data_IF_208754560059
#
_entry.id   IF_208754560059
#
_cell.length_a   1.000
_cell.length_b   1.000
_cell.length_c   1.000
_cell.angle_alpha   90.00
_cell.angle_beta   90.00
_cell.angle_gamma   90.00
#
_symmetry.space_group_name_H-M   'P 1'
#
loop_
_entity.id
_entity.type
_entity.pdbx_description
1 polymer ?
#
# COMPACT_ATOMS: atom_id res chain seq x y z
N UNK A 1 -4.72 -1.07 -7.89
CA UNK A 1 -5.39 -2.09 -7.09
C UNK A 1 -5.24 -1.23 -5.85
N UNK A 2 -6.60 -0.87 -5.13
CA UNK A 2 -6.30 0.02 -4.44
C UNK A 2 -7.06 -0.85 -2.66
N UNK A 3 -6.02 -1.84 -1.90
CA UNK A 3 -6.52 -2.57 -1.24
C UNK A 3 -6.08 -2.13 0.03
N UNK A 4 -7.18 -0.89 1.13
CA UNK A 4 -7.16 -0.33 2.22
C UNK A 4 -6.52 -1.66 3.28
N UNK A 5 -6.56 -2.25 3.41
CA UNK A 5 -5.79 -3.65 3.99
C UNK A 5 -4.12 -3.34 3.80
N UNK A 6 -3.86 -3.80 2.71
CA UNK A 6 -2.30 -3.26 1.93
C UNK A 6 -1.68 -2.17 2.54
N UNK A 7 -2.54 -0.86 2.23
CA UNK A 7 -2.40 0.42 2.56
C UNK A 7 -1.95 0.70 4.38
N UNK A 8 -3.23 -0.13 5.44
CA UNK A 8 -2.38 -0.02 6.42
C UNK A 8 -1.16 -1.22 6.61
N UNK A 9 -0.88 -2.40 5.86
CA UNK A 9 0.36 -2.90 6.16
C UNK A 9 1.33 -1.96 5.55
N UNK A 10 1.49 -1.45 4.61
CA UNK A 10 2.59 -0.03 4.28
C UNK A 10 2.74 0.18 5.14
N UNK A 11 1.79 0.88 5.94
CA UNK A 11 1.44 1.90 7.53
C UNK A 11 2.28 1.24 8.44
N UNK A 12 1.65 0.14 8.66
CA UNK A 12 2.49 -0.91 9.75
C UNK A 12 4.08 -0.82 10.10
N UNK A 13 4.68 -1.25 8.40
CA UNK A 13 6.25 -1.90 7.95
C UNK A 13 6.64 -0.33 7.89
N UNK A 14 5.97 0.52 7.47
CA UNK A 14 6.55 1.88 6.78
C UNK A 14 7.13 3.17 8.21
N UNK A 15 6.81 2.42 9.82
CA UNK A 15 7.57 3.79 11.27
C UNK A 15 9.18 3.40 10.98
N UNK A 16 9.82 4.25 10.38
CA UNK A 16 11.58 4.46 10.40
C UNK A 16 12.38 2.97 9.69
N UNK A 17 12.70 3.54 8.61
CA UNK A 17 14.15 2.77 8.13
C UNK A 17 15.07 3.48 8.59
N UNK A 18 15.93 3.38 9.67
CA UNK A 18 17.08 3.84 10.49
C UNK A 18 18.31 3.17 9.10
N UNK A 19 19.09 3.64 8.47
CA UNK A 19 20.08 3.43 7.81
C UNK A 19 20.46 2.04 8.74
N UNK A 20 20.96 0.87 8.70
CA UNK A 20 20.82 -0.32 9.02
C UNK A 20 22.76 -0.38 8.80
N UNK A 21 23.44 -0.38 9.96
CA UNK A 21 24.93 -0.85 10.27
C UNK A 21 24.79 -2.17 9.82
N UNK A 22 26.00 -2.39 8.39
CA UNK A 22 26.15 -3.84 8.13
C UNK A 22 26.26 -4.88 9.23
N UNK A 23 25.54 -5.63 9.68
CA UNK A 23 25.38 -6.84 9.99
C UNK A 23 25.67 -8.06 9.02
N UNK A 24 26.10 -8.69 8.41
CA UNK A 24 25.82 -9.71 7.53
C UNK A 24 25.31 -10.69 7.97
N UNK A 25 24.11 -10.73 7.58
CA UNK A 25 23.21 -11.61 7.47
C UNK A 25 23.32 -12.54 6.70
N UNK A 26 23.34 -14.23 7.67
CA UNK A 26 24.10 -15.62 6.58
C UNK A 26 23.02 -15.75 6.14
N UNK A 27 23.63 -16.18 5.07
CA UNK A 27 22.19 -16.26 3.56
C UNK A 27 21.10 -17.40 3.81
N UNK A 28 20.06 -17.30 3.58
CA UNK A 28 18.99 -18.15 4.03
C UNK A 28 19.29 -19.03 2.54
N UNK A 29 19.54 -20.52 3.15
CA UNK A 29 19.99 -20.96 1.79
C UNK A 29 18.47 -22.14 1.40
N UNK A 30 18.29 -22.41 0.05
CA UNK A 30 16.82 -22.34 0.07
C UNK A 30 17.03 -24.08 0.08
N UNK A 31 16.41 -25.26 0.30
CA UNK A 31 16.45 -26.85 0.45
C UNK A 31 16.99 -27.36 -0.78
N UNK A 32 17.29 -28.14 -1.26
CA UNK A 32 18.23 -28.83 -1.85
C UNK A 32 16.45 -29.80 -3.18
N UNK A 33 15.65 -29.92 -2.54
CA UNK A 33 14.30 -30.27 -3.40
C UNK A 33 13.96 -29.19 -3.76
N UNK A 34 13.95 -27.54 -3.11
CA UNK A 34 13.31 -26.02 -4.05
C UNK A 34 14.45 -26.48 -5.44
N UNK A 35 15.44 -26.34 -5.12
CA UNK A 35 16.66 -25.79 -6.09
C UNK A 35 16.41 -27.00 -7.50
N UNK A 36 16.21 -28.30 -6.82
CA UNK A 36 16.00 -29.38 -7.96
C UNK A 36 14.78 -29.31 -8.81
N UNK A 37 13.97 -28.66 -8.21
CA UNK A 37 11.86 -28.42 -8.67
C UNK A 37 12.54 -26.99 -9.50
N UNK A 38 12.94 -26.32 -9.34
CA UNK A 38 13.36 -24.98 -9.96
C UNK A 38 14.02 -25.35 -11.49
N UNK A 39 15.20 -25.63 -11.03
CA UNK A 39 16.03 -26.74 -12.17
C UNK A 39 15.68 -27.54 -13.06
N UNK A 40 14.68 -28.43 -12.65
CA UNK A 40 14.01 -29.03 -13.58
C UNK A 40 12.24 -27.90 -14.18
N UNK A 41 11.77 -27.26 -13.64
CA UNK A 41 10.55 -26.03 -14.07
C UNK A 41 11.26 -25.89 -14.78
N UNK A 42 12.72 -24.93 -15.43
CA UNK A 42 13.17 -24.25 -16.01
C UNK A 42 14.08 -25.24 -16.70
N UNK A 43 14.33 -26.30 -17.32
CA UNK A 43 14.77 -27.42 -17.89
C UNK A 43 14.94 -27.17 -19.20
N UNK A 44 15.98 -27.37 -20.01
CA UNK A 44 15.72 -26.98 -21.55
C UNK A 44 15.33 -25.58 -21.43
N UNK A 45 15.69 -24.12 -21.18
CA UNK A 45 15.53 -23.24 -21.02
C UNK A 45 17.46 -22.59 -21.21
N UNK A 46 17.62 -21.44 -21.61
CA UNK A 46 18.67 -21.00 -21.60
C UNK A 46 19.36 -20.65 -20.43
N UNK A 47 20.71 -20.85 -20.17
CA UNK A 47 21.44 -20.75 -18.45
C UNK A 47 20.90 -19.79 -17.84
N UNK A 48 20.94 -18.02 -18.89
CA UNK A 48 20.18 -16.84 -18.32
C UNK A 48 19.17 -16.90 -17.61
N UNK A 49 17.98 -17.49 -18.05
CA UNK A 49 16.56 -17.84 -17.54
C UNK A 49 16.84 -19.09 -15.65
N UNK A 50 17.91 -19.84 -16.58
CA UNK A 50 17.69 -20.54 -14.89
C UNK A 50 18.35 -20.18 -14.18
N UNK A 51 20.02 -19.57 -14.28
CA UNK A 51 20.08 -18.74 -13.32
C UNK A 51 19.41 -17.56 -12.29
N UNK A 52 18.44 -16.81 -13.47
CA UNK A 52 17.80 -15.57 -13.03
C UNK A 52 16.30 -16.43 -12.31
N UNK A 53 16.07 -17.82 -12.20
CA UNK A 53 15.14 -18.23 -11.39
C UNK A 53 15.59 -18.82 -10.30
N UNK A 54 16.82 -19.42 -9.92
CA UNK A 54 18.04 -19.27 -9.02
C UNK A 54 18.12 -18.26 -8.37
N UNK A 55 18.31 -17.02 -8.75
CA UNK A 55 18.41 -15.91 -7.75
C UNK A 55 16.73 -15.32 -7.30
N UNK A 56 16.32 -15.39 -8.14
CA UNK A 56 15.14 -14.91 -7.74
C UNK A 56 14.51 -16.07 -6.77
N UNK A 57 15.14 -17.20 -6.72
CA UNK A 57 14.40 -18.28 -5.34
C UNK A 57 15.06 -17.63 -4.08
N UNK A 58 16.88 -17.64 -4.58
CA UNK A 58 17.60 -17.07 -3.05
C UNK A 58 17.31 -15.35 -2.53
N UNK A 59 16.42 -14.56 -3.15
CA UNK A 59 16.08 -13.24 -2.78
C UNK A 59 14.61 -13.43 -2.27
N UNK A 60 13.68 -14.40 -2.36
CA UNK A 60 12.48 -14.67 -2.06
C UNK A 60 13.06 -15.12 -0.69
N UNK A 61 13.78 -16.45 -0.66
CA UNK A 61 13.94 -16.94 0.47
C UNK A 61 14.65 -16.07 1.50
N UNK A 62 15.34 -15.42 1.26
CA UNK A 62 15.83 -14.16 1.99
C UNK A 62 15.05 -13.74 2.89
N UNK A 63 13.64 -13.61 2.18
CA UNK A 63 12.74 -12.57 2.55
C UNK A 63 11.40 -13.48 3.23
N UNK A 64 11.96 -14.27 3.65
CA UNK A 64 10.91 -15.24 4.50
C UNK A 64 10.36 -14.96 6.14
N UNK A 65 8.98 -14.94 6.06
CA UNK A 65 8.41 -14.83 7.35
C UNK A 65 9.12 -15.14 8.47
N UNK A 66 10.04 -14.16 9.29
CA UNK A 66 11.07 -14.63 10.65
C UNK A 66 10.23 -13.77 11.49
N UNK A 67 10.32 -14.53 12.66
CA UNK A 67 10.07 -13.90 13.84
C UNK A 67 10.58 -12.93 14.39
N UNK A 68 10.39 -12.06 14.88
CA UNK A 68 10.89 -10.92 15.40
C UNK A 68 12.12 -11.14 16.39
N UNK A 69 11.53 -12.09 17.31
CA UNK A 69 12.38 -12.59 18.26
C UNK A 69 12.88 -14.08 18.29
N UNK A 70 13.11 -14.83 16.70
CA UNK A 70 13.54 -15.94 16.47
C UNK A 70 15.34 -15.62 16.21
N UNK A 71 16.07 -16.40 16.25
CA UNK A 71 17.21 -16.35 15.81
C UNK A 71 17.11 -17.11 14.15
N UNK A 72 17.79 -15.97 13.48
CA UNK A 72 17.74 -15.87 12.05
C UNK A 72 17.94 -17.70 11.39
N UNK A 73 18.47 -18.53 12.48
CA UNK A 73 18.53 -20.04 11.95
C UNK A 73 17.70 -21.13 11.99
N UNK A 74 16.48 -20.66 11.97
CA UNK A 74 15.24 -21.59 12.77
C UNK A 74 14.68 -22.12 10.77
N UNK A 75 14.17 -23.36 11.06
CA UNK A 75 14.06 -24.01 9.75
C UNK A 75 12.66 -23.93 9.32
N UNK A 76 11.58 -22.91 10.12
CA UNK A 76 10.49 -22.66 9.62
C UNK A 76 10.64 -21.60 8.61
N UNK A 77 12.01 -20.84 8.31
CA UNK A 77 11.95 -19.66 7.18
C UNK A 77 11.42 -20.29 6.02
N UNK A 78 11.38 -21.39 5.46
CA UNK A 78 11.69 -21.96 4.01
C UNK A 78 10.91 -22.83 3.48
N UNK A 79 9.72 -23.72 4.26
CA UNK A 79 8.65 -24.66 4.68
C UNK A 79 7.93 -24.10 3.59
N UNK A 80 7.64 -22.81 3.49
CA UNK A 80 6.86 -22.33 2.41
C UNK A 80 7.17 -22.41 1.19
N UNK A 81 8.34 -22.28 0.89
CA UNK A 81 8.90 -22.75 -0.71
C UNK A 81 8.62 -23.56 -1.02
N UNK A 82 9.09 -25.01 -0.20
CA UNK A 82 8.35 -26.45 -0.95
C UNK A 82 7.04 -26.53 -1.06
N UNK A 83 6.52 -26.40 -0.05
CA UNK A 83 4.93 -26.20 -0.39
C UNK A 83 4.69 -25.35 -0.99
N UNK A 84 5.00 -24.26 -1.89
CA UNK A 84 3.90 -22.94 -3.11
C UNK A 84 4.80 -24.17 -4.02
N UNK A 85 6.15 -24.70 -3.95
CA UNK A 85 6.38 -25.27 -5.61
C UNK A 85 5.86 -26.59 -5.58
N UNK A 86 5.49 -27.57 -4.89
CA UNK A 86 4.53 -28.66 -4.54
C UNK A 86 3.25 -28.05 -4.93
N UNK A 87 2.51 -26.84 -4.38
CA UNK A 87 1.48 -26.93 -5.54
C UNK A 87 1.42 -26.36 -6.73
N UNK A 88 2.17 -25.24 -6.81
CA UNK A 88 2.29 -24.79 -8.27
C UNK A 88 3.00 -25.38 -9.56
N UNK A 89 3.54 -26.75 -9.41
CA UNK A 89 4.35 -27.72 -10.03
C UNK A 89 3.52 -28.59 -10.73
N UNK A 90 2.19 -28.51 -9.54
CA UNK A 90 1.30 -29.94 -10.25
C UNK A 90 0.29 -29.00 -11.46
N UNK A 91 0.31 -27.30 -11.60
CA UNK A 91 -0.70 -26.07 -12.78
C UNK A 91 0.54 -26.40 -13.61
N UNK A 92 0.24 -27.73 -14.46
CA UNK A 92 1.01 -27.61 -16.08
C UNK A 92 0.74 -26.48 -16.50
N UNK A 93 1.85 -25.22 -16.68
CA UNK A 93 2.12 -24.87 -18.18
C UNK A 93 2.02 -25.81 -19.25
N UNK A 94 1.21 -24.70 -20.17
CA UNK A 94 0.94 -25.29 -21.30
C UNK A 94 2.27 -25.71 -22.21
N UNK A 95 1.90 -26.80 -22.74
CA UNK A 95 3.52 -27.43 -23.34
C UNK A 95 4.31 -26.67 -24.17
N UNK A 96 3.41 -25.49 -24.54
CA UNK A 96 4.05 -24.23 -25.77
C UNK A 96 3.92 -23.13 -25.11
N UNK A 97 4.54 -23.14 -23.96
CA UNK A 97 4.68 -21.59 -22.65
C UNK A 97 6.36 -21.27 -23.32
N UNK A 98 6.59 -20.19 -23.58
CA UNK A 98 7.72 -19.58 -23.49
C UNK A 98 8.66 -19.52 -22.60
N UNK A 99 10.18 -19.47 -23.10
CA UNK A 99 11.10 -19.55 -21.65
C UNK A 99 10.63 -18.20 -20.30
N UNK A 100 10.31 -17.19 -21.32
CA UNK A 100 9.51 -16.48 -19.83
C UNK A 100 8.29 -16.23 -19.40
N UNK A 101 7.16 -17.02 -20.11
CA UNK A 101 6.24 -17.74 -19.39
C UNK A 101 6.18 -18.57 -18.65
N UNK A 102 7.11 -19.73 -18.61
CA UNK A 102 7.65 -20.42 -17.55
C UNK A 102 8.29 -19.89 -16.15
N UNK A 103 9.02 -18.91 -16.48
CA UNK A 103 9.74 -17.97 -15.38
C UNK A 103 8.42 -17.13 -14.48
N UNK A 104 7.55 -16.70 -15.56
CA UNK A 104 6.75 -15.46 -14.99
C UNK A 104 5.86 -16.55 -13.87
N UNK A 105 5.26 -17.58 -14.27
CA UNK A 105 4.71 -18.28 -13.66
C UNK A 105 5.48 -18.78 -12.59
N UNK A 106 6.94 -19.42 -12.41
CA UNK A 106 7.34 -19.55 -11.24
C UNK A 106 7.59 -18.30 -10.67
N UNK A 107 7.26 -17.16 -10.55
CA UNK A 107 7.50 -16.44 -9.89
C UNK A 107 5.64 -15.87 -9.70
N UNK A 108 5.27 -15.87 -10.20
CA UNK A 108 3.79 -16.33 -9.35
C UNK A 108 3.76 -17.15 -8.77
N UNK A 109 3.97 -18.21 -8.61
CA UNK A 109 3.82 -19.55 -7.46
C UNK A 109 5.00 -18.62 -6.35
N UNK A 110 5.97 -18.45 -6.64
CA UNK A 110 6.51 -17.88 -5.51
C UNK A 110 6.22 -17.14 -4.62
N UNK A 111 5.63 -16.01 -5.24
CA UNK A 111 5.43 -14.48 -4.54
C UNK A 111 3.66 -14.79 -3.76
N UNK A 112 3.01 -15.75 -4.57
CA UNK A 112 1.84 -16.33 -4.08
C UNK A 112 1.90 -17.17 -2.66
N UNK A 113 3.36 -17.66 -2.88
CA UNK A 113 3.38 -18.71 -1.99
C UNK A 113 4.38 -18.01 -0.31
N UNK A 114 5.19 -16.89 -0.89
CA UNK A 114 5.68 -15.73 0.19
C UNK A 114 4.49 -15.25 0.92
N UNK A 115 3.43 -14.49 0.00
CA UNK A 115 2.05 -13.79 0.44
C UNK A 115 1.43 -14.82 1.32
N UNK A 116 1.07 -16.04 1.05
CA UNK A 116 0.23 -16.51 2.06
C UNK A 116 1.33 -17.51 3.57
N UNK A 117 2.56 -17.31 3.60
CA UNK A 117 3.45 -17.80 4.28
C UNK A 117 3.23 -16.29 5.64
N UNK A 118 2.76 -15.26 4.78
CA UNK A 118 3.09 -13.80 5.42
C UNK A 118 1.78 -13.67 6.37
N UNK A 119 0.36 -14.26 5.12
CA UNK A 119 -0.83 -14.26 6.23
C UNK A 119 -1.13 -14.97 6.51
N UNK A 120 -0.77 -16.25 6.70
CA UNK A 120 -0.53 -16.94 7.90
C UNK A 120 -0.19 -16.83 9.26
N UNK A 121 1.28 -16.01 8.95
CA UNK A 121 1.56 -15.60 10.17
C UNK A 121 1.25 -14.85 11.06
N UNK A 122 0.60 -14.27 10.27
CA UNK A 122 -0.37 -12.51 10.80
C UNK A 122 -1.36 -12.97 11.34
N UNK A 123 -2.31 -14.26 10.57
CA UNK A 123 -3.53 -14.83 11.54
C UNK A 123 -3.19 -15.66 12.57
N UNK A 124 -2.48 -16.13 12.61
CA UNK A 124 -1.93 -16.74 13.76
C UNK A 124 -1.40 -15.88 14.60
N UNK A 125 -1.16 -14.95 14.58
CA UNK A 125 -0.75 -13.39 15.26
C UNK A 125 0.62 -13.31 15.69
N UNK A 126 1.40 -14.26 15.17
CA UNK A 126 3.06 -14.19 14.55
C UNK A 126 3.33 -12.66 14.37
N UNK A 127 3.97 -12.02 15.10
CA UNK A 127 5.02 -11.09 14.98
C UNK A 127 5.89 -11.46 13.90
N UNK A 128 5.77 -10.87 12.48
CA UNK A 128 7.21 -11.26 11.37
C UNK A 128 7.38 -9.76 10.76
N UNK A 129 8.98 -9.84 10.83
CA UNK A 129 9.43 -8.81 9.98
C UNK A 129 8.99 -8.46 8.48
N UNK A 130 8.80 -7.50 8.41
CA UNK A 130 8.62 -6.83 6.71
C UNK A 130 9.41 -7.05 5.70
N UNK A 131 8.40 -7.67 5.17
CA UNK A 131 8.68 -8.34 3.88
C UNK A 131 9.66 -7.34 2.68
N UNK A 132 9.21 -5.94 2.71
CA UNK A 132 10.25 -5.27 2.27
C UNK A 132 11.46 -4.32 2.39
N UNK A 133 11.63 -4.23 3.50
CA UNK A 133 12.86 -4.06 4.04
C UNK A 133 13.76 -4.69 4.33
N UNK A 134 15.16 -4.58 4.47
CA UNK A 134 16.20 -5.66 5.02
C UNK A 134 16.06 -5.69 6.61
N UNK A 135 16.61 -6.52 6.91
CA UNK A 135 16.75 -6.95 8.30
C UNK A 135 17.68 -6.10 9.32
N UNK A 136 16.74 -5.42 9.78
CA UNK A 136 16.97 -3.83 11.14
C UNK A 136 17.41 -4.29 12.30
N UNK A 137 18.65 -4.62 13.02
CA UNK A 137 18.31 -4.48 13.93
C UNK A 137 17.95 -4.28 15.34
N UNK A 138 17.10 -3.19 14.98
CA UNK A 138 16.10 -2.48 16.11
C UNK A 138 14.64 -2.58 15.71
N UNK A 139 13.81 -3.34 16.80
CA UNK A 139 12.15 -3.29 16.79
C UNK A 139 11.79 -2.24 16.61
N UNK A 140 10.32 -2.20 15.99
CA UNK A 140 9.56 -0.73 15.60
C UNK A 140 9.13 -0.56 17.27
N UNK A 141 9.23 0.79 17.51
CA UNK A 141 8.92 1.23 18.91
C UNK A 141 7.47 1.37 19.25
N UNK A 142 6.87 0.96 18.11
CA UNK A 142 4.85 0.95 18.39
C UNK A 142 4.43 0.27 17.81
N UNK A 143 3.52 -1.23 17.77
CA UNK A 143 3.02 -1.92 16.93
C UNK A 143 1.42 -1.75 16.96
N UNK A 144 1.12 -1.56 15.61
CA UNK A 144 -0.77 -1.14 15.65
C UNK A 144 -0.99 -2.49 15.42
N UNK A 145 -1.84 -2.82 16.46
CA UNK A 145 -2.71 -3.95 16.35
C UNK A 145 -3.80 -4.72 15.75
N UNK A 146 -3.28 -5.64 14.83
CA UNK A 146 -4.73 -5.28 13.32
C UNK A 146 -5.30 -5.93 14.13
N UNK A 147 -6.74 -6.12 14.09
CA UNK A 147 -8.00 -6.49 14.30
C UNK A 147 -8.22 -8.23 13.54
N UNK A 148 -8.53 -9.01 14.31
CA UNK A 148 -8.96 -9.97 14.06
C UNK A 148 -9.28 -10.36 12.50
N UNK A 149 -10.44 -9.50 12.55
CA UNK A 149 -10.97 -9.26 11.06
C UNK A 149 -10.42 -8.89 10.53
N UNK A 150 -9.25 -7.89 10.55
CA UNK A 150 -8.39 -7.13 9.27
C UNK A 150 -7.33 -8.71 9.21
N UNK A 151 -7.13 -9.06 10.17
CA UNK A 151 -5.99 -10.37 9.60
C UNK A 151 -6.88 -11.47 8.92
N UNK A 152 -7.86 -11.78 9.05
CA UNK A 152 -8.32 -12.11 8.42
C UNK A 152 -8.88 -11.89 6.93
N UNK A 153 -9.11 -10.81 6.55
CA UNK A 153 -9.02 -10.31 5.27
C UNK A 153 -7.81 -9.76 4.19
N UNK A 154 -6.88 -10.50 4.63
CA UNK A 154 -5.44 -9.88 4.18
C UNK A 154 -5.55 -10.64 2.73
N UNK A 155 -5.75 -9.58 1.68
CA UNK A 155 -5.41 -9.65 0.16
C UNK A 155 -4.03 -10.23 -0.05
N UNK A 156 -3.79 -11.92 -0.11
CA UNK A 156 -2.44 -12.13 -0.43
C UNK A 156 -2.13 -12.26 -1.93
N UNK A 157 -3.36 -11.87 -2.81
CA UNK A 157 -2.55 -11.62 -4.25
C UNK A 157 -2.23 -10.39 -4.52
N UNK A 158 -2.66 -9.03 -4.17
CA UNK A 158 -2.22 -7.89 -4.03
C UNK A 158 -0.66 -8.25 -3.02
N UNK A 159 -0.32 -8.72 -1.80
CA UNK A 159 0.69 -8.62 -1.43
C UNK A 159 1.59 -9.84 -2.09
N UNK A 160 1.55 -10.72 -3.44
CA UNK A 160 2.43 -11.37 -3.91
C UNK A 160 2.67 -10.55 -5.20
N UNK A 161 1.79 -9.80 -5.82
CA UNK A 161 2.27 -8.62 -6.71
C UNK A 161 3.28 -7.93 -6.18
N UNK A 162 3.25 -7.16 -4.89
CA UNK A 162 4.15 -6.05 -4.74
C UNK A 162 5.76 -6.86 -4.01
N UNK A 163 5.45 -8.11 -3.28
CA UNK A 163 6.29 -8.61 -3.44
C UNK A 163 7.16 -8.96 -4.60
N UNK A 164 6.62 -9.53 -5.98
CA UNK A 164 7.41 -9.21 -7.20
C UNK A 164 7.98 -8.01 -7.89
N UNK A 165 7.55 -7.22 -7.41
CA UNK A 165 7.82 -5.72 -7.56
C UNK A 165 9.22 -5.47 -7.19
N UNK A 166 9.52 -5.78 -5.88
CA UNK A 166 10.41 -5.23 -4.52
C UNK A 166 11.43 -6.29 -4.87
N UNK A 167 11.32 -7.71 -4.84
CA UNK A 167 11.76 -8.41 -4.16
C UNK A 167 12.61 -9.19 -5.42
N UNK A 168 12.06 -9.50 -6.53
CA UNK A 168 13.12 -9.84 -7.76
C UNK A 168 14.04 -9.39 -8.40
N UNK A 169 14.98 -10.12 -8.87
CA UNK A 169 16.31 -9.04 -9.50
C UNK A 169 15.33 -8.45 -10.47
N UNK A 170 16.54 -7.52 -10.65
CA UNK A 170 16.78 -6.55 -11.62
C UNK A 170 16.03 -6.89 -13.33
N UNK A 171 16.67 -7.56 -13.78
CA UNK A 171 16.28 -8.41 -14.96
C UNK A 171 14.65 -9.31 -15.31
N UNK A 172 14.41 -10.25 -13.49
CA UNK A 172 13.23 -10.11 -13.33
C UNK A 172 11.77 -9.39 -13.56
N UNK A 173 12.20 -8.09 -12.92
CA UNK A 173 11.17 -6.91 -12.95
C UNK A 173 11.29 -6.56 -14.37
N UNK A 174 12.40 -6.23 -15.20
CA UNK A 174 12.22 -6.19 -16.59
C UNK A 174 10.71 -6.88 -17.43
N UNK A 175 11.17 -8.34 -16.85
CA UNK A 175 10.26 -9.14 -17.59
C UNK A 175 9.36 -9.50 -17.32
N UNK A 176 8.53 -9.24 -15.41
CA UNK A 176 7.49 -8.73 -15.16
C UNK A 176 6.86 -7.65 -15.70
N UNK A 177 7.66 -6.42 -15.46
CA UNK A 177 7.48 -5.21 -16.53
C UNK A 177 6.47 -5.29 -18.20
N UNK A 178 7.48 -6.05 -18.76
CA UNK A 178 7.01 -6.11 -20.22
C UNK A 178 5.57 -6.60 -20.31
N UNK A 179 5.42 -7.98 -19.46
CA UNK A 179 4.60 -8.68 -19.36
C UNK A 179 3.09 -8.18 -19.02
N UNK A 180 3.05 -7.21 -17.93
CA UNK A 180 2.01 -6.34 -17.74
C UNK A 180 1.56 -5.64 -18.42
N UNK A 181 2.58 -5.04 -19.55
CA UNK A 181 1.80 -3.88 -20.53
C UNK A 181 1.45 -5.22 -21.95
N UNK A 182 1.75 -6.03 -21.96
CA UNK A 182 1.21 -6.74 -23.03
C UNK A 182 -0.79 -7.30 -22.92
N UNK A 183 -1.08 -7.02 -22.22
CA UNK A 183 -2.72 -7.70 -21.75
C UNK A 183 -2.35 -8.77 -20.90
N UNK A 184 -2.84 -8.46 -19.23
CA UNK A 184 -3.71 -9.02 -18.52
C UNK A 184 -3.10 -9.74 -16.92
N UNK A 185 -4.00 -10.15 -16.15
CA UNK A 185 -3.06 -9.80 -14.62
C UNK A 185 -2.54 -11.76 -14.77
N UNK A 186 -1.05 -11.64 -14.29
CA UNK A 186 -0.09 -12.52 -14.27
C UNK A 186 -0.36 -13.29 -12.59
N UNK A 187 -1.20 -12.05 -11.87
CA UNK A 187 -2.14 -12.51 -10.49
C UNK A 187 -3.12 -11.98 -10.30
N UNK A 188 -4.04 -12.34 -11.18
CA UNK A 188 -5.57 -12.35 -10.58
C UNK A 188 -5.89 -13.41 -9.94
N UNK A 189 -7.09 -13.06 -9.45
CA UNK A 189 -7.94 -13.48 -8.24
C UNK A 189 -8.12 -14.97 -9.00
N UNK A 190 -8.81 -15.59 -10.26
CA UNK A 190 -9.28 -16.52 -11.13
C UNK A 190 -8.29 -17.41 -11.04
N UNK A 191 -6.88 -17.42 -10.56
CA UNK A 191 -6.14 -18.77 -10.38
C UNK A 191 -6.68 -19.88 -9.41
N UNK A 192 -6.90 -20.75 -9.80
CA UNK A 192 -7.64 -22.11 -8.86
C UNK A 192 -6.93 -21.77 -8.03
N UNK A 193 -7.40 -21.42 -6.42
CA UNK A 193 -6.95 -21.33 -4.99
C UNK A 193 -6.48 -22.77 -4.67
N UNK A 194 -5.83 -23.45 -5.23
CA UNK A 194 -5.19 -24.53 -4.68
C UNK A 194 -4.14 -24.52 -2.71
N UNK A 195 -4.08 -23.47 -2.48
CA UNK A 195 -3.60 -23.03 -1.54
C UNK A 195 -4.41 -23.10 -0.52
N UNK A 196 -5.43 -22.96 -0.16
CA UNK A 196 -6.93 -23.23 0.76
C UNK A 196 -6.57 -24.71 1.79
N UNK A 197 -5.82 -24.84 3.21
CA UNK A 197 -6.72 -25.62 3.60
C UNK A 197 -8.11 -26.44 3.42
N UNK A 198 -7.87 -27.53 3.35
CA UNK A 198 -9.28 -28.28 3.60
C UNK A 198 -10.16 -27.45 4.84
N UNK A 199 -11.22 -26.87 5.09
CA UNK A 199 -11.71 -26.61 6.11
C UNK A 199 -11.98 -27.90 6.37
N UNK A 200 -11.82 -28.35 8.09
CA UNK A 200 -12.29 -29.04 8.92
C UNK A 200 -13.92 -29.54 8.58
N UNK A 201 -14.64 -30.11 7.85
CA UNK A 201 -16.04 -30.47 7.90
C UNK A 201 -16.31 -30.62 9.68
N UNK A 202 -16.81 -30.14 10.23
CA UNK A 202 -17.54 -29.82 11.63
C UNK A 202 -18.68 -30.79 11.45
N UNK A 203 -18.49 -32.41 11.79
CA UNK A 203 -19.63 -33.16 12.01
C UNK A 203 -20.57 -32.66 12.78
N UNK A 204 -22.15 -32.50 12.85
CA UNK A 204 -23.32 -32.42 13.31
C UNK A 204 -22.85 -33.65 13.96
N UNK A 205 -22.65 -33.48 15.53
CA UNK A 205 -23.44 -34.20 16.52
C UNK A 205 -23.86 -33.96 17.74
N UNK A 206 -25.11 -34.27 17.98
CA UNK A 206 -25.91 -33.98 19.46
C UNK A 206 -25.37 -34.27 20.91
N UNK A 207 -25.43 -33.44 21.51
CA UNK A 207 -25.72 -33.57 22.95
C UNK A 207 -25.84 -32.39 23.94
N UNK A 208 -27.14 -32.08 24.79
CA UNK A 208 -27.18 -31.07 25.55
C UNK A 208 -26.68 -31.28 26.96
N UNK A 209 -26.85 -31.04 28.39
CA UNK A 209 -27.12 -30.06 28.83
C UNK A 209 -26.42 -29.86 30.03
N UNK A 210 -27.16 -28.20 30.52
CA UNK A 210 -26.89 -27.87 31.72
C UNK A 210 -25.64 -26.76 32.13
N UNK A 211 -25.75 -25.95 32.67
CA UNK A 211 -26.51 -25.36 33.39
C UNK A 211 -26.55 -23.81 33.79
N UNK A 212 -27.67 -22.94 34.17
CA UNK A 212 -28.55 -21.62 34.63
C UNK A 212 -27.20 -21.21 35.04
N UNK A 213 -27.48 -19.74 34.63
CA UNK A 213 -27.93 -18.83 36.13
C UNK A 213 -27.82 -17.06 35.64
N UNK A 214 -29.22 -17.04 35.80
CA UNK A 214 -29.43 -15.16 36.04
C UNK A 214 -29.13 -14.32 34.74
N UNK A 215 -30.52 -13.79 34.15
CA UNK A 215 -30.47 -12.55 33.64
C UNK A 215 -30.90 -11.65 34.81
N UNK A 216 -30.65 -10.35 34.77
CA UNK A 216 -31.01 -9.13 35.36
C UNK A 216 -31.38 -8.02 34.07
N UNK A 217 -32.84 -7.48 33.62
CA UNK A 217 -33.18 -6.42 32.65
C UNK A 217 -32.88 -4.79 33.55
N UNK A 218 -32.86 -3.71 32.70
CA UNK A 218 -32.62 -2.46 32.85
C UNK A 218 -32.93 -1.70 34.20
N UNK A 219 -32.65 -0.27 33.44
CA UNK A 219 -33.50 0.73 32.74
C UNK A 219 -32.76 1.81 32.01
N UNK A 220 -33.94 1.74 30.89
CA UNK A 220 -33.96 2.84 29.80
C UNK A 220 -34.23 3.92 30.77
N UNK A 221 -33.23 4.77 29.86
CA UNK A 221 -33.64 6.07 30.08
C UNK A 221 -33.99 7.21 28.69
N UNK A 222 -35.23 7.61 28.38
CA UNK A 222 -35.76 8.39 27.44
C UNK A 222 -35.09 9.62 27.11
N UNK A 223 -34.44 9.86 25.83
CA UNK A 223 -34.21 10.98 25.47
C UNK A 223 -35.18 11.66 24.72
N UNK A 224 -36.10 12.61 25.31
CA UNK A 224 -37.13 13.68 24.08
C UNK A 224 -36.40 14.31 23.51
N UNK A 225 -37.18 14.65 22.23
CA UNK A 225 -36.92 15.81 21.31
C UNK A 225 -35.75 15.45 19.77
N UNK A 226 -36.70 15.60 18.86
CA UNK A 226 -35.84 15.59 17.49
C UNK A 226 -35.22 16.88 17.70
N UNK A 227 -33.73 17.26 16.73
CA UNK A 227 -32.92 18.36 16.10
C UNK A 227 -33.28 18.19 15.10
N UNK A 228 -33.32 19.55 14.26
CA UNK A 228 -34.38 19.30 12.99
C UNK A 228 -33.05 18.92 11.67
N UNK A 229 -33.34 17.95 11.38
CA UNK A 229 -32.68 17.08 10.04
C UNK A 229 -32.55 18.38 8.86
N UNK A 230 -30.58 18.20 8.98
CA UNK A 230 -30.30 18.99 8.28
C UNK A 230 -30.62 18.08 6.27
N UNK A 231 -30.99 19.06 5.70
CA UNK A 231 -31.57 18.97 4.21
C UNK A 231 -30.41 17.84 3.90
N UNK A 232 -31.05 16.64 3.57
CA UNK A 232 -30.05 15.37 2.84
C UNK A 232 -29.81 15.87 1.02
N UNK A 233 -28.33 17.07 1.04
CA UNK A 233 -28.10 17.03 -0.67
C UNK A 233 -28.04 15.56 -1.13
N UNK A 234 -28.49 15.35 -2.36
CA UNK A 234 -28.27 14.06 -3.08
C UNK A 234 -26.53 14.29 -3.67
N UNK A 235 -25.89 12.89 -3.29
CA UNK A 235 -24.13 12.85 -3.81
C UNK A 235 -23.96 13.70 -4.69
N UNK A 236 -24.51 14.16 -5.84
CA UNK A 236 -23.85 15.19 -7.17
C UNK A 236 -23.30 16.72 -6.36
N UNK A 237 -24.44 16.73 -5.43
CA UNK A 237 -23.99 18.19 -5.16
C UNK A 237 -23.02 18.68 -4.12
N UNK A 238 -22.90 17.24 -3.72
CA UNK A 238 -21.49 16.97 -2.36
C UNK A 238 -19.70 17.74 -3.34
N UNK A 239 -20.31 17.04 -4.71
CA UNK A 239 -18.82 17.08 -5.53
C UNK A 239 -18.97 18.36 -5.78
N UNK A 240 -19.88 19.29 -6.54
CA UNK A 240 -20.24 20.92 -6.76
C UNK A 240 -19.57 21.25 -5.86
N UNK A 241 -20.29 21.23 -4.63
CA UNK A 241 -20.15 22.58 -3.66
C UNK A 241 -18.58 22.18 -2.83
N UNK A 242 -17.86 21.16 -2.93
CA UNK A 242 -16.70 20.86 -2.77
C UNK A 242 -15.63 21.39 -3.56
N UNK A 243 -16.02 21.19 -5.21
CA UNK A 243 -15.21 21.94 -6.03
C UNK A 243 -14.90 23.21 -6.08
N UNK A 244 -16.33 23.77 -5.91
CA UNK A 244 -16.49 25.33 -5.69
C UNK A 244 -15.66 26.20 -3.98
N UNK A 245 -15.57 25.29 -3.41
CA UNK A 245 -15.26 25.58 -2.23
C UNK A 245 -13.84 25.69 -2.27
N UNK A 246 -13.00 24.77 -3.13
CA UNK A 246 -11.30 24.73 -3.47
C UNK A 246 -11.55 25.86 -4.51
N UNK A 247 -12.10 26.13 -5.46
CA UNK A 247 -11.58 26.69 -6.15
C UNK A 247 -11.69 28.32 -5.75
N UNK A 248 -12.62 28.75 -4.49
CA UNK A 248 -12.66 30.27 -4.05
C UNK A 248 -11.31 29.71 -3.48
N UNK A 249 -10.91 29.05 -2.23
CA UNK A 249 -9.75 28.57 -1.76
C UNK A 249 -8.40 28.90 -2.28
N UNK A 250 -8.00 28.09 -3.59
CA UNK A 250 -7.02 28.01 -4.72
C UNK A 250 -7.32 29.64 -5.23
N UNK A 251 -8.22 29.96 -5.63
CA UNK A 251 -7.97 31.43 -5.59
C UNK A 251 -7.64 32.88 -4.54
N UNK A 252 -8.10 32.39 -3.51
CA UNK A 252 -7.57 33.29 -2.42
C UNK A 252 -5.82 33.20 -2.22
N UNK A 253 -5.85 32.35 -2.01
CA UNK A 253 -3.92 31.51 -2.05
C UNK A 253 -3.02 32.61 -3.21
N UNK A 254 -4.51 31.88 -4.62
CA UNK A 254 -3.16 32.70 -5.83
C UNK A 254 -3.03 34.15 -5.94
N UNK A 255 -4.32 34.56 -5.24
CA UNK A 255 -4.41 36.65 -5.04
C UNK A 255 -2.94 36.81 -3.86
N UNK A 256 -2.55 36.26 -3.08
CA UNK A 256 -1.49 36.07 -1.96
C UNK A 256 -0.01 36.52 -2.68
N UNK A 257 0.42 37.55 -2.21
CA UNK A 257 1.68 38.38 -2.77
C UNK A 257 2.60 36.84 -2.44
N UNK A 258 2.65 35.84 -0.93
CA UNK A 258 3.45 34.65 -0.83
C UNK A 258 3.34 33.37 -2.08
N UNK A 259 2.06 33.83 -3.17
CA UNK A 259 2.11 32.81 -3.77
C UNK A 259 2.87 32.76 -5.38
N UNK A 260 4.05 31.85 -5.64
CA UNK A 260 4.98 31.77 -6.62
C UNK A 260 6.06 32.11 -5.95
N UNK A 261 6.40 32.17 -4.78
CA UNK A 261 7.41 32.75 -4.13
C UNK A 261 8.32 31.57 -3.33
N UNK A 262 9.77 32.05 -3.26
CA UNK A 262 10.31 30.76 -2.93
C UNK A 262 9.67 30.18 -1.42
N UNK A 263 9.39 31.07 -0.79
CA UNK A 263 8.77 31.01 0.97
C UNK A 263 7.35 31.10 0.71
N UNK A 264 6.62 30.63 0.32
CA UNK A 264 5.35 30.96 -0.36
C UNK A 264 4.39 29.69 0.36
N UNK A 265 3.06 30.15 -0.20
CA UNK A 265 1.93 29.23 0.41
C UNK A 265 1.87 28.47 -0.79
N UNK A 266 1.75 28.96 -1.76
CA UNK A 266 1.71 27.80 -3.47
C UNK A 266 2.01 28.26 -4.74
N UNK A 267 2.42 27.04 -5.50
CA UNK A 267 3.33 27.37 -6.74
C UNK A 267 2.44 26.86 -7.97
N UNK A 268 2.61 27.11 -8.75
CA UNK A 268 1.81 26.97 -10.34
C UNK A 268 3.35 26.17 -11.11
N UNK A 269 3.13 24.78 -11.19
CA UNK A 269 4.34 24.27 -11.60
C UNK A 269 3.40 23.53 -12.83
N UNK A 270 4.40 23.63 -14.20
CA UNK A 270 3.56 23.13 -15.08
C UNK A 270 1.79 22.76 -15.47
N UNK A 271 1.75 21.56 -15.26
CA UNK A 271 0.17 20.95 -15.20
C UNK A 271 -0.12 20.77 -13.63
N UNK A 272 -0.13 21.61 -12.57
CA UNK A 272 -0.34 21.46 -11.09
C UNK A 272 -0.32 22.96 -10.56
N UNK A 273 -1.23 22.91 -9.63
CA UNK A 273 -1.29 23.83 -8.61
C UNK A 273 -0.60 23.20 -7.13
N UNK A 274 0.93 23.10 -6.60
CA UNK A 274 1.21 22.80 -5.58
C UNK A 274 1.15 23.79 -4.47
N UNK A 275 0.08 23.70 -3.38
CA UNK A 275 -0.19 24.25 -2.22
C UNK A 275 0.03 24.21 -0.92
N UNK A 276 0.52 24.55 0.00
CA UNK A 276 1.10 24.47 1.45
C UNK A 276 -0.13 23.89 2.32
N UNK A 277 -0.21 22.96 2.72
CA UNK A 277 -1.68 22.02 3.45
C UNK A 277 -1.79 22.56 4.17
N UNK A 278 -1.43 23.26 5.33
CA UNK A 278 -1.95 24.05 6.26
C UNK A 278 -2.85 24.99 5.82
N UNK A 279 -1.83 26.05 5.21
CA UNK A 279 -2.84 27.58 4.71
C UNK A 279 -4.24 26.80 3.83
N UNK A 280 -4.25 26.22 3.11
CA UNK A 280 -4.92 25.30 2.50
C UNK A 280 -6.36 25.02 2.93
N UNK A 281 -6.17 24.01 4.21
CA UNK A 281 -6.83 23.84 4.95
C UNK A 281 -7.73 24.87 5.64
N UNK A 282 -6.85 25.85 5.96
CA UNK A 282 -7.78 26.83 6.99
C UNK A 282 -8.78 27.77 5.93
N UNK A 283 -7.81 27.56 4.90
CA UNK A 283 -9.43 29.02 3.55
C UNK A 283 -10.57 27.66 3.36
N UNK A 284 -10.08 26.29 3.24
CA UNK A 284 -11.57 25.13 2.83
C UNK A 284 -12.17 25.46 4.16
N UNK A 285 -11.97 25.36 5.26
CA UNK A 285 -12.77 25.31 6.49
C UNK A 285 -13.49 26.74 6.91
N UNK A 286 -12.93 27.60 6.29
CA UNK A 286 -13.52 28.65 6.31
C UNK A 286 -14.66 29.15 5.46
N UNK A 287 -15.13 28.31 4.52
CA UNK A 287 -16.03 27.94 3.38
C UNK A 287 -17.24 27.65 4.60
N UNK A 288 -18.08 28.67 4.04
CA UNK A 288 -19.58 28.55 4.97
C UNK A 288 -20.35 26.92 4.89
N UNK A 289 -20.38 26.14 3.49
CA UNK A 289 -20.85 25.11 3.49
C UNK A 289 -19.97 23.84 4.14
N UNK A 290 -18.67 24.06 3.68
CA UNK A 290 -17.59 23.06 4.95
C UNK A 290 -17.59 23.40 6.00
N UNK A 291 -17.66 25.06 6.15
CA UNK A 291 -17.67 24.84 8.03
C UNK A 291 -19.05 23.76 8.67
N UNK A 292 -19.97 23.79 7.83
CA UNK A 292 -21.10 23.24 8.30
C UNK A 292 -21.06 21.99 8.27
N UNK A 293 -20.36 21.19 7.91
CA UNK A 293 -19.87 19.65 7.81
C UNK A 293 -18.58 19.04 8.59
N UNK A 294 -19.36 18.94 10.04
CA UNK A 294 -18.75 18.18 11.05
C UNK A 294 -18.05 17.18 10.45
N UNK A 295 -18.03 15.99 9.69
CA UNK A 295 -16.81 14.94 9.42
C UNK A 295 -15.63 15.50 8.65
N UNK A 296 -15.58 16.92 8.21
CA UNK A 296 -14.88 17.77 7.27
C UNK A 296 -13.67 18.45 8.55
N UNK A 297 -14.26 18.98 9.48
CA UNK A 297 -13.42 19.81 10.39
C UNK A 297 -12.04 19.06 10.37
N UNK A 298 -12.01 17.57 10.29
CA UNK A 298 -11.03 16.93 10.27
C UNK A 298 -9.74 17.09 9.04
N UNK A 299 -9.09 17.93 9.04
CA UNK A 299 -8.65 17.59 8.20
C UNK A 299 -7.80 16.40 6.94
N UNK A 300 -7.63 15.61 8.00
CA UNK A 300 -7.18 14.01 7.25
C UNK A 300 -8.15 13.66 6.56
N UNK A 301 -9.58 13.68 7.14
CA UNK A 301 -11.11 13.60 6.36
C UNK A 301 -11.17 13.94 5.45
N UNK A 302 -10.84 15.43 5.43
CA UNK A 302 -11.07 16.90 4.30
C UNK A 302 -10.40 16.33 2.98
N UNK A 303 -9.03 15.84 2.92
CA UNK A 303 -8.30 15.96 2.00
C UNK A 303 -8.54 13.99 1.48
N UNK A 304 -8.98 13.12 2.54
CA UNK A 304 -9.48 12.29 2.34
C UNK A 304 -10.72 12.53 1.20
N UNK A 305 -11.42 12.88 1.48
CA UNK A 305 -12.76 13.04 0.73
C UNK A 305 -12.39 13.81 -0.87
N UNK A 306 -11.77 15.07 -1.00
CA UNK A 306 -11.10 15.62 -1.84
C UNK A 306 -11.04 14.80 -2.82
N UNK A 307 -9.78 13.61 -2.45
CA UNK A 307 -9.11 12.84 -3.40
C UNK A 307 -10.14 11.52 -3.93
N UNK A 308 -10.94 11.59 -2.93
CA UNK A 308 -12.16 10.70 -3.63
C UNK A 308 -12.60 10.57 -5.06
N UNK A 309 -13.40 12.04 -4.80
CA UNK A 309 -14.01 13.29 -5.74
C UNK A 309 -12.81 14.00 -6.79
N UNK A 310 -11.71 13.52 -6.74
CA UNK A 310 -10.18 13.53 -7.40
C UNK A 310 -10.55 15.25 -7.60
N UNK A 311 -10.64 15.69 -6.43
CA UNK A 311 -10.55 17.43 -6.79
C UNK A 311 -8.86 17.39 -6.43
N UNK A 312 -8.20 16.53 -6.08
CA UNK A 312 -6.57 16.54 -5.75
C UNK A 312 -5.89 15.68 -6.52
N UNK A 313 -4.95 15.35 -6.70
CA UNK A 313 -4.09 14.68 -7.00
C UNK A 313 -3.18 13.65 -5.32
N UNK A 314 -3.61 12.64 -5.36
CA UNK A 314 -2.85 12.00 -4.58
C UNK A 314 -1.49 10.90 -4.80
N UNK A 315 -0.47 10.98 -4.52
CA UNK A 315 0.74 10.18 -4.43
C UNK A 315 0.68 9.16 -3.94
N UNK A 316 -0.15 8.11 -4.88
CA UNK A 316 -0.60 6.61 -4.45
C UNK A 316 -1.88 7.14 -2.97
N UNK A 317 -1.67 6.78 -2.03
CA UNK A 317 -2.58 6.64 -0.71
C UNK A 317 -2.11 7.89 -0.18
N UNK A 318 -1.54 8.94 -0.38
CA UNK A 318 -0.80 10.23 0.22
C UNK A 318 -1.54 11.81 -0.35
N UNK A 319 -2.96 12.39 -0.05
CA UNK A 319 -3.25 13.50 -0.26
C UNK A 319 -2.00 14.54 0.10
N UNK A 320 -1.01 14.42 0.92
CA UNK A 320 -0.32 15.37 0.97
C UNK A 320 1.20 14.74 0.46
N UNK A 321 2.04 15.89 0.37
CA UNK A 321 3.30 15.56 -0.49
C UNK A 321 4.83 16.35 0.78
N UNK A 322 5.45 16.04 0.25
CA UNK A 322 6.64 16.89 1.12
C UNK A 322 7.58 17.42 0.00
N UNK A 323 7.82 18.22 -0.20
CA UNK A 323 8.66 19.32 -0.92
C UNK A 323 9.71 19.63 -0.80
N UNK A 324 11.00 19.62 -1.65
CA UNK A 324 11.93 20.56 -0.95
C UNK A 324 12.31 21.82 -2.26
N UNK A 325 11.80 22.91 -1.83
CA UNK A 325 11.87 24.19 -3.01
C UNK A 325 13.00 24.53 -2.94
N UNK A 326 13.45 24.89 -3.97
CA UNK A 326 15.43 25.06 -3.62
C UNK A 326 15.37 26.51 -4.76
N UNK A 327 15.79 27.92 -4.55
CA UNK A 327 15.84 28.63 -5.68
C UNK A 327 17.43 28.85 -5.80
N UNK A 328 18.31 29.19 -7.33
CA UNK A 328 19.46 29.31 -7.19
C UNK A 328 19.81 30.85 -6.79
N UNK A 329 20.86 30.93 -6.17
CA UNK A 329 21.24 32.14 -5.54
C UNK A 329 20.58 32.19 -3.85
N UNK A 330 20.35 31.32 -3.27
CA UNK A 330 19.47 31.47 -1.63
C UNK A 330 20.16 29.93 -1.08
N UNK A 331 20.97 30.14 0.20
CA UNK A 331 21.37 29.01 0.24
C UNK A 331 20.62 28.51 1.45
N UNK A 332 19.48 28.53 1.70
CA UNK A 332 18.38 27.33 2.34
C UNK A 332 17.40 27.40 1.31
N UNK A 333 16.72 25.99 1.79
CA UNK A 333 15.73 25.11 1.17
C UNK A 333 15.06 24.78 1.87
N UNK A 334 13.74 24.88 1.57
CA UNK A 334 12.52 25.52 2.11
C UNK A 334 11.90 23.82 1.90
N UNK A 335 11.16 23.39 2.92
CA UNK A 335 10.74 22.26 2.65
C UNK A 335 9.27 22.44 3.34
N UNK A 336 8.07 22.13 2.47
CA UNK A 336 6.32 22.22 2.56
C UNK A 336 5.82 21.02 2.66
N UNK A 337 4.95 20.74 2.83
CA UNK A 337 3.66 19.57 3.10
C UNK A 337 2.70 20.80 1.84
N UNK A 338 2.67 19.50 0.82
CA UNK A 338 1.82 20.31 -0.10
C UNK A 338 0.87 19.17 -0.84
N UNK A 339 -0.42 19.72 -1.25
CA UNK A 339 -1.85 19.02 -2.09
C UNK A 339 -1.31 19.86 -3.24
N UNK A 340 -1.62 18.34 -4.21
CA UNK A 340 -0.90 18.82 -5.69
C UNK A 340 -2.86 19.09 -6.24
N UNK A 341 -3.30 19.88 -6.95
CA UNK A 341 -4.62 20.22 -7.62
C UNK A 341 -3.91 20.15 -9.27
N UNK A 342 -5.18 19.40 -9.71
CA UNK A 342 -4.82 19.64 -11.28
C UNK A 342 -5.15 21.12 -12.32
N UNK A 343 -4.10 21.37 -13.07
CA UNK A 343 -4.59 22.59 -13.55
C UNK A 343 -6.05 22.67 -14.35
N UNK A 344 -6.08 21.03 -15.03
CA UNK A 344 -7.29 21.24 -15.88
C UNK A 344 -8.61 21.20 -15.50
N UNK A 345 -8.74 21.28 -13.79
CA UNK A 345 -10.16 21.02 -13.14
C UNK A 345 -10.21 22.44 -12.93
N UNK A 346 -9.32 23.50 -12.95
CA UNK A 346 -8.99 24.83 -12.26
C UNK A 346 -8.77 26.03 -12.98
N UNK A 347 -8.20 25.94 -14.92
CA UNK A 347 -7.65 26.77 -15.18
C UNK A 347 -8.67 27.81 -15.43
N UNK A 348 -9.67 27.48 -15.35
CA UNK A 348 -10.63 28.03 -16.36
C UNK A 348 -11.34 29.60 -14.98
N UNK A 349 -11.17 28.91 -13.94
CA UNK A 349 -11.18 29.81 -12.75
C UNK A 349 -9.99 30.62 -12.66
N UNK A 350 -8.86 29.96 -12.26
CA UNK A 350 -7.29 30.47 -11.79
C UNK A 350 -6.53 30.35 -12.85
N UNK A 351 -5.62 32.08 -12.98
CA UNK A 351 -4.86 32.03 -14.16
C UNK A 351 -3.60 32.81 -14.01
N UNK A 352 -2.81 32.06 -13.38
CA UNK A 352 -1.32 32.87 -12.61
C UNK A 352 -0.33 31.77 -13.62
N UNK A 353 0.46 33.03 -13.38
CA UNK A 353 1.60 32.34 -14.20
C UNK A 353 2.78 31.02 -13.67
N UNK A 354 3.43 30.39 -14.77
CA UNK A 354 4.32 29.21 -13.87
C UNK A 354 5.04 29.95 -13.47
N UNK A 355 5.59 29.14 -11.80
CA UNK A 355 6.69 29.22 -11.23
C UNK A 355 8.03 29.28 -11.94
N UNK A 356 9.00 30.15 -12.35
CA UNK A 356 10.24 30.08 -12.97
C UNK A 356 11.39 29.93 -12.44
N UNK A 357 11.29 30.46 -11.11
CA UNK A 357 12.30 31.13 -10.46
C UNK A 357 12.94 29.91 -9.37
N UNK A 358 12.32 28.92 -9.83
CA UNK A 358 13.01 27.57 -8.62
C UNK A 358 13.18 26.14 -9.00
N UNK A 359 13.96 25.56 -8.68
CA UNK A 359 13.64 23.89 -8.99
C UNK A 359 13.21 23.54 -7.46
N UNK A 360 11.94 23.28 -7.98
CA UNK A 360 11.27 22.68 -7.09
C UNK A 360 11.58 20.93 -6.78
N UNK A 361 12.05 20.45 -5.83
CA UNK A 361 12.32 18.71 -5.98
C UNK A 361 11.68 18.13 -4.88
N UNK A 362 10.81 16.83 -5.67
CA UNK A 362 10.11 16.26 -4.73
C UNK A 362 11.02 15.36 -3.75
N UNK A 363 10.85 15.84 -2.68
CA UNK A 363 10.73 14.84 -1.09
C UNK A 363 10.58 13.40 -1.51
N UNK A 364 11.33 12.38 -2.23
CA UNK A 364 11.24 11.18 -1.83
C UNK A 364 11.56 10.99 -0.54
N UNK A 365 10.65 11.20 0.78
CA UNK A 365 10.92 10.46 2.08
C UNK A 365 10.98 8.97 2.00
N UNK A 366 12.23 8.76 1.70
CA UNK A 366 12.25 6.75 1.96
C UNK A 366 11.33 5.97 3.11
#
# INVERSE_FOLDING_TARGET
MNSPLLNKLNGLWRRRATPALTAEALPVTPSAYAVGIISQWLAGENDAIQALGLETLHRLAAASPCAWDAEPATVLATEWIDQALQNGFATTLARDATAQDRYLALVQVLCQGLAHAYASALRQGQWVRCPFTEPSAQPPRSHPRLRPSERAALDTSALALWLACTRLPEAGRHLLGEALEQDGPVFSSDAPSALAPPVPEQTEDLASPHERSHRRPKPVKACLSPAPEAPLTPPDNERALLQQAVTTALLQLAQSEAFNRHGGEGWRVGDAFLLCAKPFAERLLNDPWVAAQAPLHNRKTLYRRLAHWGLIQADGALPIWKLRISEPGRPQSQYASVIKLPVALYEAAVTVESYQTGRILKVVVE
#
